data_IF_062883382878
#
_entry.id   IF_062883382878
#
_cell.length_a   1.000
_cell.length_b   1.000
_cell.length_c   1.000
_cell.angle_alpha   90.00
_cell.angle_beta   90.00
_cell.angle_gamma   90.00
#
_symmetry.space_group_name_H-M   'P 1'
#
loop_
_entity.id
_entity.type
_entity.pdbx_description
1 polymer ?
#
# COMPACT_ATOMS: atom_id res chain seq x y z
N UNK A 1 -21.00 37.00 -30.03
CA UNK A 1 -19.99 36.18 -29.93
C UNK A 1 -20.49 35.39 -30.24
N UNK A 2 -20.71 34.09 -31.39
CA UNK A 2 -21.28 32.80 -31.03
C UNK A 2 -20.80 32.09 -29.64
N UNK A 3 -21.76 31.68 -28.96
CA UNK A 3 -21.11 30.80 -27.70
C UNK A 3 -21.29 29.82 -28.81
N UNK A 4 -19.01 29.40 -28.36
CA UNK A 4 -18.92 27.78 -28.63
C UNK A 4 -19.14 26.87 -27.93
N UNK A 5 -19.62 25.89 -28.53
CA UNK A 5 -19.70 24.84 -27.64
C UNK A 5 -18.99 23.92 -27.47
N UNK A 6 -18.89 24.01 -26.18
CA UNK A 6 -17.89 23.05 -25.39
C UNK A 6 -18.36 22.12 -24.78
N UNK A 7 -17.43 20.77 -25.91
CA UNK A 7 -17.81 19.28 -26.04
C UNK A 7 -16.63 18.87 -24.59
N UNK A 8 -17.68 18.31 -23.45
CA UNK A 8 -16.55 17.66 -22.44
C UNK A 8 -16.72 16.03 -22.75
N UNK A 9 -15.34 15.21 -22.96
CA UNK A 9 -15.12 14.14 -23.02
C UNK A 9 -15.47 13.44 -21.71
N UNK A 10 -15.73 12.25 -21.51
CA UNK A 10 -15.20 11.23 -20.07
C UNK A 10 -15.00 9.96 -20.53
N UNK A 11 -13.68 9.74 -20.47
CA UNK A 11 -12.97 8.23 -20.63
C UNK A 11 -13.73 6.97 -20.06
N UNK A 12 -13.45 6.10 -20.65
CA UNK A 12 -13.62 4.72 -19.92
C UNK A 12 -12.77 3.80 -20.41
N UNK A 13 -12.02 3.28 -19.14
CA UNK A 13 -12.23 3.43 -18.24
C UNK A 13 -11.93 4.45 -17.49
N UNK A 14 -12.21 4.86 -16.44
CA UNK A 14 -11.49 6.16 -15.25
C UNK A 14 -12.18 5.52 -13.94
N UNK A 15 -11.40 5.93 -13.15
CA UNK A 15 -11.63 6.11 -11.27
C UNK A 15 -10.68 4.22 -11.02
N UNK A 16 -11.67 4.14 -10.04
CA UNK A 16 -10.73 3.05 -9.10
C UNK A 16 -11.00 1.86 -9.95
N UNK A 17 -9.45 1.19 -9.61
CA UNK A 17 -9.34 -0.07 -10.21
C UNK A 17 -9.43 -1.16 -8.43
N UNK A 18 -9.84 -2.83 -8.88
CA UNK A 18 -10.12 -3.42 -8.08
C UNK A 18 -8.94 -3.38 -6.68
N UNK A 19 -7.60 -3.10 -7.04
CA UNK A 19 -6.87 -3.25 -6.09
C UNK A 19 -6.72 -1.47 -4.85
N UNK A 20 -7.61 -0.73 -5.81
CA UNK A 20 -7.76 0.36 -4.89
C UNK A 20 -9.27 0.33 -4.24
N UNK A 21 -10.22 -0.74 -4.53
CA UNK A 21 -11.30 -0.59 -4.03
C UNK A 21 -11.26 -1.85 -2.61
N UNK A 22 -10.52 -3.02 -2.96
CA UNK A 22 -9.80 -3.14 -1.86
C UNK A 22 -9.37 -3.26 -0.83
N UNK A 23 -8.25 -2.37 -1.33
CA UNK A 23 -7.37 -2.20 -0.09
C UNK A 23 -8.06 -0.73 1.03
N UNK A 24 -9.09 0.55 0.14
CA UNK A 24 -9.74 0.70 1.09
C UNK A 24 -10.90 0.10 2.12
N UNK A 25 -11.95 -0.99 1.32
CA UNK A 25 -12.44 -1.51 2.00
C UNK A 25 -12.44 -3.01 3.34
N UNK A 26 -10.58 -2.64 2.99
CA UNK A 26 -10.00 -3.65 3.89
C UNK A 26 -9.49 -2.77 5.60
N UNK A 27 -9.61 -1.21 5.32
CA UNK A 27 -9.09 -0.49 6.10
C UNK A 27 -11.05 -0.46 7.06
N UNK A 28 -11.98 -0.11 6.13
CA UNK A 28 -13.05 -0.14 6.33
C UNK A 28 -13.35 -1.11 7.63
N UNK A 29 -13.11 -2.47 7.03
CA UNK A 29 -13.43 -3.70 7.54
C UNK A 29 -12.77 -3.72 9.00
N UNK A 30 -11.18 -3.41 8.98
CA UNK A 30 -10.71 -3.26 10.05
C UNK A 30 -10.86 -2.54 11.48
N UNK A 31 -11.65 -1.38 10.55
CA UNK A 31 -12.51 -0.28 11.78
C UNK A 31 -13.56 -1.25 12.42
N UNK A 32 -14.32 -1.59 11.37
CA UNK A 32 -15.51 -2.23 12.28
C UNK A 32 -15.55 -3.28 12.73
N UNK A 33 -14.19 -4.44 12.16
CA UNK A 33 -13.57 -5.72 13.37
C UNK A 33 -13.26 -5.08 14.85
N UNK A 34 -12.49 -4.17 14.83
CA UNK A 34 -11.85 -4.10 15.80
C UNK A 34 -11.89 -2.74 16.51
N UNK A 35 -12.81 -1.66 16.32
CA UNK A 35 -12.66 -0.27 16.50
C UNK A 35 -11.73 0.64 15.98
N UNK A 36 -11.96 1.56 16.68
CA UNK A 36 -10.53 2.51 16.72
C UNK A 36 -9.42 2.92 17.68
N UNK A 37 -8.50 2.83 17.09
CA UNK A 37 -7.84 3.31 16.39
C UNK A 37 -7.59 2.34 15.44
N UNK A 38 -7.08 2.56 13.86
CA UNK A 38 -6.77 1.33 13.20
C UNK A 38 -5.61 2.17 12.67
N UNK A 39 -4.60 1.57 12.30
CA UNK A 39 -3.23 2.17 11.94
C UNK A 39 -2.95 1.67 10.42
N UNK A 40 -2.60 2.70 9.17
CA UNK A 40 -2.09 2.41 7.91
C UNK A 40 -0.36 2.94 7.96
N UNK A 41 0.26 1.85 7.88
CA UNK A 41 1.55 2.27 7.43
C UNK A 41 2.01 2.94 5.73
N UNK A 42 2.18 4.07 5.91
CA UNK A 42 1.83 4.94 4.60
C UNK A 42 0.22 5.30 4.35
N UNK A 43 -0.15 6.19 3.04
CA UNK A 43 -0.95 6.55 2.44
C UNK A 43 -1.71 5.05 1.74
N UNK A 44 -3.14 4.82 2.32
CA UNK A 44 -3.28 3.27 1.88
C UNK A 44 -3.32 3.58 0.33
N UNK A 45 -3.68 4.83 -0.30
CA UNK A 45 -3.76 5.08 -1.77
C UNK A 45 -3.10 6.33 -1.46
N UNK A 46 -2.82 7.11 -3.10
CA UNK A 46 -1.82 8.53 -3.03
C UNK A 46 -3.57 8.84 -3.57
N UNK A 47 -4.06 9.20 -2.53
CA UNK A 47 -5.44 10.62 -3.26
C UNK A 47 -5.93 11.08 -1.82
N UNK A 48 -5.62 12.55 -1.56
CA UNK A 48 -6.27 12.95 -0.30
C UNK A 48 -7.50 12.56 0.18
N UNK A 49 -8.30 12.96 -0.91
CA UNK A 49 -9.95 13.16 -0.46
C UNK A 49 -10.08 11.44 -0.02
N UNK A 50 -9.75 10.15 -0.04
CA UNK A 50 -9.26 9.01 0.19
C UNK A 50 -8.92 9.10 1.71
N UNK A 51 -8.19 9.26 2.02
CA UNK A 51 -7.04 9.33 3.31
C UNK A 51 -7.92 10.17 4.09
N UNK A 52 -8.54 11.52 3.97
CA UNK A 52 -9.01 12.66 4.68
C UNK A 52 -10.36 11.48 5.41
N UNK A 53 -10.90 11.06 4.27
CA UNK A 53 -12.32 10.29 4.28
C UNK A 53 -11.96 9.22 5.27
N UNK A 54 -11.21 8.63 5.27
CA UNK A 54 -10.30 7.31 6.12
C UNK A 54 -10.37 7.64 7.49
N UNK A 55 -9.40 8.91 7.85
CA UNK A 55 -9.10 9.67 9.05
C UNK A 55 -10.17 9.69 9.85
N UNK A 56 -11.54 10.36 9.28
CA UNK A 56 -12.62 11.15 10.03
C UNK A 56 -13.44 9.45 10.30
N UNK A 57 -13.21 8.46 9.55
CA UNK A 57 -13.44 7.03 10.67
C UNK A 57 -12.61 6.24 11.41
N UNK A 58 -11.70 6.66 11.50
CA UNK A 58 -10.61 6.26 12.60
C UNK A 58 -9.33 5.84 12.51
N UNK A 59 -9.19 5.91 10.85
CA UNK A 59 -8.01 5.44 10.36
C UNK A 59 -6.53 6.07 10.71
N UNK A 60 -5.10 5.87 11.15
CA UNK A 60 -4.27 6.76 11.22
C UNK A 60 -3.55 6.26 10.58
N UNK A 61 -2.31 7.66 10.09
CA UNK A 61 -1.39 7.13 8.73
C UNK A 61 -0.24 7.83 9.88
N UNK A 62 0.73 6.68 9.60
CA UNK A 62 2.06 6.96 10.01
C UNK A 62 3.22 6.17 8.83
N UNK A 63 4.39 7.00 9.36
CA UNK A 63 5.87 6.46 7.92
C UNK A 63 6.26 4.96 8.57
N UNK A 64 6.32 5.23 9.97
CA UNK A 64 7.26 3.89 10.41
C UNK A 64 6.23 3.39 11.82
N UNK A 65 6.57 1.31 11.97
CA UNK A 65 5.84 1.50 12.96
C UNK A 65 6.13 1.42 14.19
N UNK A 66 7.29 2.09 14.61
CA UNK A 66 7.82 2.42 15.71
C UNK A 66 6.85 3.71 16.38
N UNK A 67 6.25 4.84 15.41
CA UNK A 67 5.64 5.67 15.60
C UNK A 67 3.94 5.41 16.11
N UNK A 68 3.73 3.76 16.18
CA UNK A 68 2.76 3.64 16.83
C UNK A 68 2.88 3.23 18.30
N UNK A 69 2.29 3.87 19.51
CA UNK A 69 2.61 3.92 20.64
C UNK A 69 1.66 2.28 21.29
N UNK A 70 0.34 2.14 20.56
CA UNK A 70 -0.67 1.35 21.00
C UNK A 70 -0.31 0.03 20.16
N UNK A 71 0.97 -0.66 20.76
CA UNK A 71 1.00 -2.05 19.74
C UNK A 71 -0.04 -2.91 20.06
N UNK A 72 -0.87 -2.99 20.76
CA UNK A 72 -2.27 -3.86 20.58
C UNK A 72 -2.93 -3.71 18.97
N UNK A 73 -3.26 -2.32 18.58
CA UNK A 73 -3.83 -2.30 17.72
C UNK A 73 -3.20 -2.80 16.22
N UNK A 74 -4.19 -3.24 15.14
CA UNK A 74 -3.67 -3.76 13.96
C UNK A 74 -3.27 -2.40 12.78
N UNK A 75 -2.03 -2.85 12.45
CA UNK A 75 -1.77 -1.91 10.99
C UNK A 75 -1.91 -2.39 10.04
N UNK A 76 -1.74 -1.91 8.94
CA UNK A 76 -2.20 -2.13 7.62
C UNK A 76 -1.29 -1.78 6.96
N UNK A 77 -0.80 -2.51 6.09
CA UNK A 77 0.15 -2.24 4.80
C UNK A 77 -0.64 -1.42 3.90
N UNK A 78 -0.28 -0.83 3.36
CA UNK A 78 -0.69 -0.03 1.85
C UNK A 78 -1.23 -0.81 0.92
N UNK A 79 -1.47 -0.46 -0.27
CA UNK A 79 -1.75 -1.14 -1.21
C UNK A 79 -0.46 -1.67 -2.45
N UNK A 80 0.23 -0.61 -2.26
CA UNK A 80 1.57 -0.18 -2.88
C UNK A 80 2.77 -1.52 -2.48
N UNK A 81 2.14 -2.20 -1.45
CA UNK A 81 3.40 -3.12 -1.05
C UNK A 81 4.40 -2.66 -0.21
N UNK A 82 5.37 -3.23 1.07
CA UNK A 82 6.47 -2.79 1.80
C UNK A 82 7.47 -3.99 1.80
N UNK A 83 8.50 -3.34 2.30
CA UNK A 83 9.81 -4.90 2.11
C UNK A 83 9.31 -5.68 2.83
N UNK A 84 10.05 -7.20 2.84
CA UNK A 84 10.21 -8.20 3.98
C UNK A 84 10.67 -7.96 5.24
N UNK A 85 11.56 -6.60 5.35
CA UNK A 85 11.75 -5.70 6.84
C UNK A 85 10.52 -5.87 7.66
N UNK A 86 9.36 -5.20 6.97
CA UNK A 86 8.17 -4.57 7.87
C UNK A 86 7.12 -5.51 8.31
N UNK A 87 6.67 -6.31 7.16
CA UNK A 87 6.21 -7.45 8.10
C UNK A 87 6.89 -8.39 9.00
N UNK A 88 8.31 -8.85 9.04
CA UNK A 88 9.15 -9.23 9.99
C UNK A 88 8.80 -7.92 11.19
N UNK A 89 9.44 -6.87 11.06
CA UNK A 89 9.55 -5.62 12.49
C UNK A 89 7.89 -5.80 13.13
N UNK A 90 6.63 -5.82 12.33
CA UNK A 90 5.51 -6.22 12.95
C UNK A 90 5.34 -7.34 13.78
N UNK A 91 5.75 -7.94 13.55
CA UNK A 91 6.19 -9.52 13.99
C UNK A 91 7.23 -9.32 15.20
N UNK A 92 7.90 -8.67 15.09
CA UNK A 92 8.91 -8.29 16.64
C UNK A 92 8.44 -7.26 17.54
N UNK A 93 7.83 -6.61 17.08
CA UNK A 93 6.56 -5.83 17.71
C UNK A 93 5.56 -5.96 18.34
N UNK A 94 5.11 -7.51 18.18
CA UNK A 94 3.94 -8.30 18.27
C UNK A 94 2.49 -7.87 17.76
N UNK A 95 2.83 -6.77 16.59
CA UNK A 95 1.83 -6.33 16.28
C UNK A 95 1.19 -7.37 15.18
N UNK A 96 -0.54 -7.20 15.30
CA UNK A 96 -1.19 -7.93 14.00
C UNK A 96 -1.19 -6.97 12.98
N UNK A 97 -0.77 -7.57 11.66
CA UNK A 97 -0.82 -6.72 10.69
C UNK A 97 -1.50 -7.14 9.81
N UNK A 98 -2.05 -6.16 8.53
CA UNK A 98 -3.20 -7.02 7.63
C UNK A 98 -2.90 -5.93 6.26
N UNK A 99 -2.33 -6.84 5.35
CA UNK A 99 -1.70 -6.76 3.90
C UNK A 99 -2.93 -6.35 3.25
N UNK A 100 -2.90 -4.79 2.41
CA UNK A 100 -3.73 -4.68 1.51
C UNK A 100 -2.98 -4.30 0.03
N UNK A 101 -1.97 -4.68 0.05
CA UNK A 101 -0.98 -4.75 -0.94
C UNK A 101 -1.50 -5.61 -2.14
N UNK A 102 -1.87 -4.93 -3.24
CA UNK A 102 -2.63 -5.18 -4.43
C UNK A 102 -2.22 -6.93 -4.93
N UNK A 103 -2.63 -7.49 -5.30
CA UNK A 103 -2.52 -8.77 -6.06
C UNK A 103 -1.86 -8.34 -6.97
N UNK A 104 -1.86 -7.45 -7.93
CA UNK A 104 -0.64 -7.15 -8.80
C UNK A 104 0.45 -7.10 -8.34
N UNK A 105 0.67 -6.29 -7.22
CA UNK A 105 2.08 -5.79 -6.95
C UNK A 105 2.51 -7.01 -6.35
N UNK A 106 1.83 -7.74 -5.23
CA UNK A 106 2.33 -9.15 -4.77
C UNK A 106 3.21 -9.94 -6.16
N UNK A 107 2.15 -9.97 -7.07
CA UNK A 107 2.61 -10.75 -8.52
C UNK A 107 4.42 -10.38 -8.57
N UNK A 108 4.37 -9.03 -8.66
CA UNK A 108 6.04 -8.38 -8.98
C UNK A 108 6.78 -8.87 -8.12
N UNK A 109 6.50 -8.67 -6.56
CA UNK A 109 7.20 -9.14 -5.62
C UNK A 109 7.63 -10.77 -5.35
N UNK A 110 6.25 -11.73 -5.95
CA UNK A 110 7.00 -13.03 -6.31
C UNK A 110 7.87 -13.07 -7.79
N UNK A 111 7.90 -12.46 -8.61
CA UNK A 111 8.53 -12.69 -9.51
C UNK A 111 9.91 -12.47 -9.51
N UNK A 112 10.09 -11.18 -8.75
CA UNK A 112 11.41 -10.40 -8.57
C UNK A 112 12.03 -11.66 -7.44
N UNK A 113 11.27 -12.16 -6.15
CA UNK A 113 12.03 -13.15 -5.46
C UNK A 113 12.44 -14.57 -6.31
N UNK A 114 11.28 -15.18 -7.41
CA UNK A 114 11.48 -16.28 -7.87
C UNK A 114 12.74 -16.32 -8.82
N UNK A 115 13.13 -15.38 -9.81
CA UNK A 115 14.28 -14.91 -10.65
C UNK A 115 15.42 -14.90 -10.12
N UNK A 116 15.54 -13.92 -8.60
CA UNK A 116 16.42 -13.59 -7.76
C UNK A 116 16.57 -14.98 -7.45
N UNK A 117 16.27 -16.35 -7.03
CA UNK A 117 16.33 -17.27 -6.52
C UNK A 117 17.34 -18.04 -7.40
N UNK A 118 16.85 -18.13 -8.95
CA UNK A 118 17.07 -19.02 -10.08
C UNK A 118 18.60 -18.01 -10.66
N UNK A 119 19.08 -17.44 -9.44
CA UNK A 119 20.16 -16.37 -9.95
C UNK A 119 20.33 -15.12 -11.12
N UNK A 120 19.23 -14.58 -11.64
CA UNK A 120 19.04 -14.08 -12.38
C UNK A 120 19.47 -12.87 -11.75
N UNK A 121 20.00 -11.41 -12.60
CA UNK A 121 20.05 -10.30 -11.85
C UNK A 121 18.73 -9.47 -12.31
N UNK A 122 18.31 -8.59 -11.52
CA UNK A 122 16.77 -7.90 -11.89
C UNK A 122 17.18 -6.54 -12.37
N UNK A 123 16.53 -6.18 -12.86
CA UNK A 123 16.27 -4.47 -13.19
C UNK A 123 14.95 -4.06 -13.42
N UNK A 124 14.82 -3.80 -12.25
CA UNK A 124 13.73 -2.75 -11.87
C UNK A 124 13.23 -1.99 -12.82
N UNK A 125 12.19 -1.44 -13.48
CA UNK A 125 12.14 -0.22 -13.92
C UNK A 125 11.11 0.49 -12.89
N UNK A 126 11.16 1.97 -12.73
CA UNK A 126 10.31 2.50 -11.69
C UNK A 126 11.03 3.37 -11.11
N UNK A 127 10.16 4.69 -10.50
CA UNK A 127 10.74 5.65 -9.84
C UNK A 127 11.63 5.31 -8.75
N UNK A 128 12.49 5.93 -8.40
CA UNK A 128 13.54 5.97 -7.16
C UNK A 128 12.39 6.65 -6.36
N UNK A 129 12.49 5.92 -5.53
CA UNK A 129 11.91 6.08 -3.84
C UNK A 129 10.32 5.89 -3.70
N UNK A 130 9.72 5.74 -4.79
CA UNK A 130 8.45 5.71 -4.80
C UNK A 130 8.11 4.27 -3.94
N UNK A 131 6.73 3.91 -3.12
CA UNK A 131 6.68 2.63 -2.09
C UNK A 131 6.94 1.66 -3.26
N UNK A 132 6.05 0.95 -3.84
CA UNK A 132 6.14 0.10 -5.00
C UNK A 132 7.61 -0.07 -5.02
N UNK A 133 8.40 0.91 -5.77
CA UNK A 133 9.52 0.24 -5.87
C UNK A 133 10.62 -0.11 -4.82
N UNK A 134 10.35 0.28 -3.88
CA UNK A 134 11.03 0.00 -2.41
C UNK A 134 10.32 -1.33 -1.85
N UNK A 135 9.16 -1.49 -1.97
CA UNK A 135 8.68 -2.74 -1.61
C UNK A 135 8.82 -3.69 -2.57
N UNK A 136 9.09 -3.78 -4.04
CA UNK A 136 9.52 -4.76 -4.80
C UNK A 136 11.04 -5.18 -4.63
N UNK A 137 11.76 -4.07 -4.68
CA UNK A 137 13.29 -4.11 -4.61
C UNK A 137 13.51 -4.79 -2.86
N UNK A 138 13.23 -4.88 -1.94
CA UNK A 138 12.77 -4.96 -0.48
C UNK A 138 12.46 -6.55 -0.48
N UNK A 139 12.11 -7.20 -1.17
CA UNK A 139 11.96 -8.42 -1.97
C UNK A 139 12.96 -9.37 -1.84
N UNK A 140 13.98 -8.84 -2.01
CA UNK A 140 15.78 -9.27 -2.67
C UNK A 140 16.55 -8.98 -0.98
N UNK A 141 17.70 -9.64 -0.97
CA UNK A 141 18.78 -9.45 -0.10
C UNK A 141 19.11 -8.13 -0.22
N UNK A 142 19.73 -7.77 1.14
CA UNK A 142 20.61 -6.38 1.03
C UNK A 142 21.41 -6.33 -0.05
N UNK A 143 22.17 -7.62 0.29
CA UNK A 143 23.68 -8.03 -1.13
C UNK A 143 22.90 -7.38 -2.55
N UNK A 144 21.92 -7.69 -3.25
CA UNK A 144 21.21 -7.96 -4.06
C UNK A 144 20.84 -6.88 -4.81
N UNK A 145 20.57 -5.77 -3.80
CA UNK A 145 19.58 -4.72 -3.99
C UNK A 145 20.76 -3.25 -4.63
#
# INVERSE_FOLDING_TARGET
MKNKEIKIYLVSPRGFCAGVDRAIEIVKKTIKKYGTPVYVRHEIVHNKHVVENLKKIGAIFVDELNEIEDKSRPVIFSAHGVPKSIPKEASKLNMEYIDATCPLVSKVHREAENLNKKGFHILLIGHKNHPEVIGTMGQLSESEI
#
